data_IF_293979650454
#
_entry.id   IF_293979650454
#
_cell.length_a   1.000
_cell.length_b   1.000
_cell.length_c   1.000
_cell.angle_alpha   90.00
_cell.angle_beta   90.00
_cell.angle_gamma   90.00
#
_symmetry.space_group_name_H-M   'P 1'
#
loop_
_entity.id
_entity.type
_entity.pdbx_description
1 polymer ?
#
# COMPACT_ATOMS: atom_id res chain seq x y z
N UNK A 1 8.84 28.12 -17.41
CA UNK A 1 9.83 27.55 -17.09
C UNK A 1 8.66 26.88 -15.53
N UNK A 2 8.45 25.67 -15.29
CA UNK A 2 7.75 25.20 -14.17
C UNK A 2 8.71 24.83 -12.95
N UNK A 3 8.24 25.50 -11.83
CA UNK A 3 9.04 25.30 -10.64
C UNK A 3 8.22 24.90 -9.65
N UNK A 4 8.91 23.43 -8.66
CA UNK A 4 8.42 23.02 -7.69
C UNK A 4 8.83 23.33 -6.45
N UNK A 5 8.06 23.75 -5.83
CA UNK A 5 8.20 24.24 -4.14
C UNK A 5 7.43 23.42 -3.34
N UNK A 6 7.93 23.29 -1.49
CA UNK A 6 7.42 23.29 -0.46
C UNK A 6 5.95 23.94 -0.22
N UNK A 7 4.79 23.80 -0.49
CA UNK A 7 3.95 24.04 0.47
C UNK A 7 3.72 24.64 1.60
N UNK A 8 4.74 24.18 2.34
CA UNK A 8 4.26 24.78 3.51
C UNK A 8 5.84 26.20 3.88
N UNK A 9 6.50 26.43 2.86
CA UNK A 9 7.77 27.52 2.83
C UNK A 9 7.60 28.74 3.41
N UNK A 10 6.27 28.93 3.10
CA UNK A 10 5.72 30.42 4.00
C UNK A 10 4.72 30.26 4.73
N UNK A 11 4.52 29.18 5.32
CA UNK A 11 3.05 29.07 5.63
C UNK A 11 3.22 28.93 7.31
N UNK A 12 4.22 28.46 7.93
CA UNK A 12 4.63 27.97 8.79
C UNK A 12 5.98 27.94 9.93
N UNK A 13 6.40 28.41 10.90
CA UNK A 13 7.59 28.95 11.46
C UNK A 13 7.85 27.12 11.73
N UNK A 14 9.51 27.24 12.06
CA UNK A 14 10.71 27.67 11.13
C UNK A 14 9.99 27.47 9.72
N UNK A 15 10.37 27.64 8.72
CA UNK A 15 10.52 27.83 7.20
C UNK A 15 10.98 26.56 6.67
N UNK A 16 10.31 26.10 5.29
CA UNK A 16 10.82 25.04 4.62
C UNK A 16 11.77 25.41 4.41
N UNK A 17 12.82 25.23 4.42
CA UNK A 17 14.34 25.48 3.71
C UNK A 17 14.62 24.70 2.69
N UNK A 18 13.67 23.19 2.38
CA UNK A 18 13.85 22.93 1.12
C UNK A 18 14.23 23.27 -0.24
N UNK A 19 15.06 23.52 -1.61
CA UNK A 19 15.50 24.46 -2.39
C UNK A 19 14.48 24.21 -3.33
N UNK A 20 14.25 25.18 -3.83
CA UNK A 20 13.16 25.07 -5.70
C UNK A 20 13.65 24.02 -6.21
N UNK A 21 12.92 23.56 -6.93
CA UNK A 21 13.39 22.17 -8.16
C UNK A 21 12.77 22.70 -9.38
N UNK A 22 13.01 22.95 -10.57
CA UNK A 22 12.69 22.65 -11.48
C UNK A 22 12.13 21.43 -12.43
N UNK A 23 11.24 21.68 -13.17
CA UNK A 23 11.16 20.37 -13.92
C UNK A 23 11.77 19.70 -14.49
N UNK A 24 12.58 20.94 -15.40
CA UNK A 24 14.19 20.47 -16.11
C UNK A 24 15.01 19.88 -15.37
N UNK A 25 15.09 19.92 -13.96
CA UNK A 25 16.09 19.63 -13.11
C UNK A 25 15.36 18.25 -12.59
N UNK A 26 14.62 18.15 -12.71
CA UNK A 26 14.15 16.73 -12.45
C UNK A 26 14.14 15.84 -13.25
N UNK A 27 13.73 16.02 -15.13
CA UNK A 27 13.78 15.24 -15.65
C UNK A 27 15.05 14.85 -16.19
N UNK A 28 16.57 15.82 -16.15
CA UNK A 28 17.32 15.66 -16.30
C UNK A 28 17.80 14.31 -14.80
N UNK A 29 17.75 14.75 -13.48
CA UNK A 29 18.23 13.71 -12.74
C UNK A 29 17.86 12.19 -12.74
N UNK A 30 15.89 12.33 -12.92
CA UNK A 30 15.63 11.14 -13.78
C UNK A 30 16.15 10.20 -14.94
N UNK A 31 16.72 10.93 -15.77
CA UNK A 31 17.59 9.88 -16.68
C UNK A 31 18.48 9.09 -16.43
N UNK A 32 19.35 10.27 -15.28
CA UNK A 32 20.64 9.96 -14.55
C UNK A 32 20.17 8.52 -13.67
N UNK A 33 18.93 8.88 -12.76
CA UNK A 33 18.63 7.81 -12.11
C UNK A 33 17.98 6.64 -12.76
N UNK A 34 17.59 6.12 -13.74
CA UNK A 34 16.83 5.32 -14.21
C UNK A 34 17.81 4.10 -14.69
N UNK A 35 19.01 5.31 -15.85
CA UNK A 35 20.22 4.46 -16.44
C UNK A 35 21.20 3.73 -15.48
N UNK A 36 21.47 4.55 -14.21
CA UNK A 36 21.61 3.34 -13.09
C UNK A 36 21.11 2.34 -12.63
N UNK A 37 19.38 2.26 -12.60
CA UNK A 37 18.72 1.39 -12.30
C UNK A 37 18.78 0.53 -13.25
N UNK A 38 19.06 0.99 -15.06
CA UNK A 38 19.67 -0.29 -16.01
C UNK A 38 20.76 -0.71 -16.02
N UNK A 39 22.02 -0.01 -15.50
CA UNK A 39 23.00 -0.92 -15.06
C UNK A 39 22.87 -2.32 -13.95
N UNK A 40 21.92 -2.29 -12.77
CA UNK A 40 21.30 -3.02 -12.29
C UNK A 40 20.40 -3.88 -12.65
N UNK A 41 19.81 -4.12 -13.98
CA UNK A 41 18.37 -4.19 -14.13
C UNK A 41 17.75 -5.71 -13.63
N UNK A 42 19.13 -6.67 -13.86
CA UNK A 42 18.77 -8.47 -13.75
C UNK A 42 18.55 -8.56 -12.49
N UNK A 43 19.17 -7.64 -11.35
CA UNK A 43 19.35 -8.27 -10.14
C UNK A 43 18.36 -7.66 -9.63
N UNK A 44 17.47 -6.13 -9.81
CA UNK A 44 16.64 -5.30 -9.57
C UNK A 44 14.84 -6.39 -10.17
N UNK A 45 15.27 -7.31 -11.58
CA UNK A 45 14.04 -8.00 -11.54
C UNK A 45 13.79 -9.18 -10.83
N UNK A 46 15.18 -10.04 -10.74
CA UNK A 46 15.05 -10.81 -9.73
C UNK A 46 14.53 -11.10 -8.23
N UNK A 47 15.05 -9.77 -7.57
CA UNK A 47 14.48 -9.17 -6.47
C UNK A 47 13.12 -8.76 -6.14
N UNK A 48 12.38 -8.04 -7.50
CA UNK A 48 10.84 -7.77 -7.54
C UNK A 48 10.35 -9.08 -7.92
N UNK A 49 11.11 -10.49 -8.56
CA UNK A 49 10.45 -11.19 -8.75
C UNK A 49 9.78 -12.13 -7.21
N UNK A 50 11.26 -12.49 -6.51
CA UNK A 50 11.29 -12.61 -5.04
C UNK A 50 10.25 -11.97 -4.20
N UNK A 51 10.34 -10.69 -4.31
CA UNK A 51 9.42 -9.84 -3.20
C UNK A 51 7.84 -9.80 -3.56
N UNK A 52 7.42 -10.57 -5.29
CA UNK A 52 6.01 -10.89 -5.72
C UNK A 52 5.63 -12.04 -5.46
N UNK A 53 6.29 -12.87 -5.01
CA UNK A 53 6.27 -14.16 -4.37
C UNK A 53 6.12 -14.28 -3.36
N UNK A 54 6.30 -13.22 -2.19
CA UNK A 54 6.51 -13.19 -1.19
C UNK A 54 5.03 -12.80 -0.50
N UNK A 55 4.60 -11.90 -1.23
CA UNK A 55 3.43 -10.38 -1.20
C UNK A 55 2.31 -11.40 -1.88
N UNK A 56 2.34 -12.30 -2.78
CA UNK A 56 1.17 -13.26 -3.23
C UNK A 56 1.00 -14.40 -2.35
N UNK A 57 1.59 -14.88 -1.45
CA UNK A 57 1.36 -15.95 -0.57
C UNK A 57 0.31 -15.12 0.34
N UNK A 58 -0.79 -15.25 0.37
CA UNK A 58 -2.17 -15.04 1.20
C UNK A 58 -2.63 -15.87 2.20
N UNK A 59 -1.83 -16.94 2.19
CA UNK A 59 -2.50 -18.24 2.90
C UNK A 59 -2.70 -18.12 4.60
N UNK A 60 -1.81 -17.33 4.92
CA UNK A 60 -1.34 -17.08 6.18
C UNK A 60 -3.05 -16.19 6.85
N UNK A 61 -3.17 -14.87 5.90
CA UNK A 61 -3.69 -14.24 6.60
C UNK A 61 -5.24 -15.05 6.19
N UNK A 62 -6.03 -15.70 4.67
CA UNK A 62 -7.08 -16.56 4.32
C UNK A 62 -7.40 -17.60 5.53
N UNK A 63 -6.49 -18.46 6.14
CA UNK A 63 -6.84 -18.89 7.15
C UNK A 63 -7.40 -18.43 8.66
N UNK A 64 -7.08 -17.00 9.03
CA UNK A 64 -7.19 -16.52 9.99
C UNK A 64 -8.92 -15.54 9.39
N UNK A 65 -9.13 -15.18 8.35
CA UNK A 65 -10.32 -15.11 7.99
C UNK A 65 -11.07 -16.16 8.25
N UNK A 66 -10.49 -17.24 7.51
CA UNK A 66 -11.57 -18.22 7.95
C UNK A 66 -11.57 -18.87 9.49
N UNK A 67 -11.27 -18.53 9.91
CA UNK A 67 -11.39 -19.32 11.39
C UNK A 67 -12.22 -18.11 12.28
N UNK A 68 -12.01 -16.27 11.74
CA UNK A 68 -12.36 -15.42 11.98
C UNK A 68 -14.27 -15.63 11.38
N UNK A 69 -14.34 -15.88 10.84
CA UNK A 69 -15.64 -16.02 10.00
C UNK A 69 -16.56 -17.07 10.62
N UNK A 70 -16.02 -18.46 11.30
CA UNK A 70 -16.18 -19.59 12.05
C UNK A 70 -16.93 -19.07 13.22
N UNK A 71 -16.19 -18.29 14.35
CA UNK A 71 -16.28 -17.49 15.48
C UNK A 71 -17.51 -16.52 15.42
N UNK A 72 -16.96 -15.89 14.33
CA UNK A 72 -18.51 -15.17 13.65
C UNK A 72 -20.15 -15.60 13.91
N UNK A 73 -19.81 -17.02 13.37
CA UNK A 73 -21.21 -17.40 12.67
C UNK A 73 -21.43 -18.09 14.22
N UNK A 74 -20.28 -19.01 14.86
CA UNK A 74 -20.67 -18.77 16.53
C UNK A 74 -21.25 -18.10 17.24
N UNK A 75 -20.99 -17.04 16.67
CA UNK A 75 -21.37 -15.74 17.90
C UNK A 75 -23.05 -15.32 17.57
N UNK A 76 -23.18 -15.35 16.21
CA UNK A 76 -24.47 -15.18 15.74
C UNK A 76 -25.39 -16.21 15.97
N UNK A 77 -25.42 -17.44 16.48
CA UNK A 77 -26.05 -18.48 16.63
C UNK A 77 -26.80 -18.36 18.65
N UNK A 78 -24.98 -18.14 19.21
CA UNK A 78 -25.19 -17.68 20.63
C UNK A 78 -26.33 -16.67 20.77
N UNK A 79 -25.94 -15.94 19.78
CA UNK A 79 -27.16 -14.53 19.87
C UNK A 79 -28.14 -14.83 19.63
N UNK A 80 -28.67 -15.82 18.84
CA UNK A 80 -30.04 -16.39 18.58
C UNK A 80 -31.01 -17.14 19.45
N UNK A 81 -29.72 -17.45 20.43
CA UNK A 81 -30.47 -19.14 21.04
C UNK A 81 -30.32 -17.95 22.44
N UNK A 82 -29.99 -17.41 22.54
CA UNK A 82 -30.42 -15.98 24.21
C UNK A 82 -31.71 -15.25 23.68
N UNK A 83 -31.67 -14.73 22.36
CA UNK A 83 -32.87 -13.99 22.42
C UNK A 83 -34.06 -15.18 22.48
N UNK A 84 -33.83 -16.29 21.76
CA UNK A 84 -35.16 -17.48 21.74
C UNK A 84 -35.51 -18.07 23.56
N UNK A 85 -34.41 -18.35 24.31
CA UNK A 85 -34.40 -18.66 25.19
C UNK A 85 -35.35 -17.48 26.69
N UNK A 86 -35.18 -16.17 26.36
CA UNK A 86 -35.35 -15.09 27.16
C UNK A 86 -36.64 -14.71 26.59
N UNK A 87 -37.18 -14.75 25.57
CA UNK A 87 -38.77 -14.65 25.58
C UNK A 87 -39.42 -14.70 26.40
N UNK A 88 -39.53 -15.60 27.64
CA UNK A 88 -40.21 -16.01 28.65
C UNK A 88 -39.66 -15.18 29.96
N UNK A 89 -38.70 -14.14 30.02
CA UNK A 89 -37.90 -14.11 31.38
C UNK A 89 -37.88 -12.12 31.40
N UNK A 90 -37.97 -11.88 32.22
CA UNK A 90 -38.02 -9.70 32.29
C UNK A 90 -36.91 -9.37 31.83
N UNK A 91 -36.97 -8.43 31.59
CA UNK A 91 -36.60 -7.02 30.66
C UNK A 91 -34.67 -7.03 30.93
N UNK A 92 -34.64 -6.64 31.59
CA UNK A 92 -33.13 -6.13 32.03
C UNK A 92 -31.81 -6.81 32.07
N UNK A 93 -31.61 -8.28 31.90
CA UNK A 93 -30.31 -8.61 31.62
C UNK A 93 -30.62 -9.16 30.27
N UNK A 94 -31.23 -9.28 29.30
CA UNK A 94 -31.69 -9.75 28.12
C UNK A 94 -31.15 -8.76 27.16
N UNK A 95 -30.76 -7.33 27.06
CA UNK A 95 -30.35 -6.51 26.78
C UNK A 95 -28.85 -6.16 26.67
N UNK A 96 -28.42 -6.44 27.95
CA UNK A 96 -26.95 -6.76 27.96
C UNK A 96 -25.97 -7.69 27.26
N UNK A 97 -26.57 -9.03 27.58
CA UNK A 97 -26.42 -10.01 26.54
C UNK A 97 -26.28 -9.90 25.06
N UNK A 98 -27.34 -9.66 24.60
CA UNK A 98 -27.53 -9.35 23.29
C UNK A 98 -26.74 -7.89 22.58
N UNK A 99 -26.23 -6.87 23.14
CA UNK A 99 -25.66 -5.89 23.52
C UNK A 99 -23.95 -6.40 22.92
N UNK A 100 -23.59 -7.21 23.94
CA UNK A 100 -22.59 -8.08 24.39
C UNK A 100 -21.96 -8.69 22.78
N UNK A 101 -23.49 -9.64 22.37
CA UNK A 101 -22.99 -10.63 21.26
C UNK A 101 -22.83 -9.80 19.78
N UNK A 102 -23.65 -8.68 19.75
CA UNK A 102 -23.77 -7.72 18.77
C UNK A 102 -22.11 -6.76 18.90
N UNK A 103 -21.52 -6.61 19.77
CA UNK A 103 -20.17 -5.66 19.76
C UNK A 103 -19.47 -6.65 19.42
N UNK A 104 -19.12 -7.74 19.94
CA UNK A 104 -18.88 -9.18 19.47
C UNK A 104 -18.54 -9.54 17.79
N UNK A 105 -19.58 -9.69 17.45
CA UNK A 105 -19.84 -9.69 15.92
C UNK A 105 -19.06 -8.54 14.90
N UNK A 106 -19.90 -7.37 15.74
CA UNK A 106 -19.21 -6.34 14.78
C UNK A 106 -17.56 -6.61 15.28
N UNK A 107 -17.33 -6.48 15.90
CA UNK A 107 -15.55 -6.34 16.06
C UNK A 107 -15.05 -7.56 14.90
N UNK A 108 -15.32 -8.97 15.22
CA UNK A 108 -15.19 -10.05 14.65
C UNK A 108 -15.21 -9.61 12.95
N UNK A 109 -16.22 -8.72 12.55
CA UNK A 109 -16.94 -8.59 11.33
C UNK A 109 -15.67 -7.40 10.99
N UNK A 110 -15.02 -6.51 11.69
CA UNK A 110 -14.34 -5.30 11.58
C UNK A 110 -13.19 -5.66 11.45
N UNK A 111 -12.71 -6.98 11.81
CA UNK A 111 -11.06 -7.76 11.93
C UNK A 111 -10.97 -8.21 10.11
N UNK A 112 -12.28 -9.27 9.97
CA UNK A 112 -11.94 -9.89 8.65
C UNK A 112 -12.06 -8.89 7.60
N UNK A 113 -12.72 -7.33 7.71
CA UNK A 113 -12.59 -5.95 6.59
C UNK A 113 -11.11 -5.89 6.35
N UNK A 114 -10.31 -5.93 7.70
CA UNK A 114 -9.20 -5.28 7.90
C UNK A 114 -8.43 -6.35 6.89
N UNK A 115 -8.39 -7.58 6.87
CA UNK A 115 -7.54 -8.71 6.83
C UNK A 115 -7.30 -8.92 5.23
N UNK A 116 -8.96 -8.86 4.79
CA UNK A 116 -9.57 -8.69 3.49
C UNK A 116 -8.26 -7.58 2.82
N UNK A 117 -8.89 -6.04 3.31
CA UNK A 117 -8.36 -5.46 2.62
C UNK A 117 -6.51 -5.59 2.63
N UNK A 118 -6.31 -5.87 3.35
CA UNK A 118 -4.30 -6.39 3.43
C UNK A 118 -4.73 -7.15 2.19
N UNK A 119 -5.49 -8.27 1.87
CA UNK A 119 -5.14 -9.32 1.01
C UNK A 119 -5.22 -8.74 -0.67
N UNK A 120 -6.19 -7.54 -0.27
CA UNK A 120 -6.23 -6.82 -1.72
C UNK A 120 -5.03 -6.28 -1.88
N UNK A 121 -4.63 -5.61 -1.10
CA UNK A 121 -3.60 -4.17 -0.69
C UNK A 121 -1.83 -5.20 -1.71
N UNK A 122 -2.16 -6.49 -1.44
CA UNK A 122 -1.09 -7.27 -1.58
C UNK A 122 -0.85 -8.03 -2.98
N UNK A 123 -2.30 -7.98 -3.69
CA UNK A 123 -2.70 -8.77 -4.78
C UNK A 123 -2.24 -7.15 -5.62
N UNK A 124 -2.77 -6.40 -5.16
CA UNK A 124 -2.59 -4.92 -6.32
C UNK A 124 -1.03 -4.66 -6.35
N UNK A 125 -0.64 -4.36 -5.01
CA UNK A 125 0.94 -4.63 -5.18
C UNK A 125 2.27 -5.78 -5.86
N UNK A 126 1.73 -6.61 -5.78
CA UNK A 126 1.97 -7.61 -7.35
C UNK A 126 1.75 -7.48 -8.70
N UNK A 127 1.09 -6.99 -8.68
CA UNK A 127 0.54 -6.31 -10.10
C UNK A 127 1.05 -5.29 -10.58
N UNK A 128 1.34 -4.38 -9.16
CA UNK A 128 2.00 -3.04 -9.68
C UNK A 128 3.78 -3.58 -9.93
N UNK A 129 4.07 -4.43 -9.49
CA UNK A 129 5.73 -4.55 -9.59
C UNK A 129 5.45 -6.05 -10.43
N UNK A 130 4.77 -6.26 -11.04
CA UNK A 130 4.81 -6.84 -12.11
C UNK A 130 4.83 -6.30 -13.92
N UNK A 131 4.00 -5.13 -13.40
CA UNK A 131 3.88 -4.43 -14.50
C UNK A 131 5.71 -3.42 -14.67
N UNK A 132 6.40 -3.06 -13.51
CA UNK A 132 7.10 -2.68 -13.60
C UNK A 132 8.25 -3.38 -14.05
N UNK A 133 8.56 -4.54 -13.83
CA UNK A 133 9.09 -5.92 -14.57
C UNK A 133 8.98 -6.08 -15.55
N UNK A 134 7.77 -5.41 -16.09
CA UNK A 134 7.94 -5.72 -17.64
C UNK A 134 8.06 -4.25 -18.58
N UNK A 135 7.85 -3.22 -18.16
CA UNK A 135 8.34 -2.10 -18.36
C UNK A 135 10.09 -2.22 -18.34
N UNK A 136 11.04 -2.67 -17.34
CA UNK A 136 11.93 -2.59 -17.30
C UNK A 136 12.98 -3.56 -18.04
N UNK A 137 11.89 -4.47 -18.12
CA UNK A 137 12.12 -5.58 -19.12
C UNK A 137 12.38 -5.53 -20.62
N UNK A 138 11.47 -4.46 -20.64
CA UNK A 138 11.55 -4.03 -22.43
C UNK A 138 12.65 -2.87 -22.75
N UNK A 139 13.78 -2.06 -21.61
CA UNK A 139 14.15 -1.20 -21.96
C UNK A 139 15.29 -2.15 -21.95
N UNK A 140 16.19 -2.06 -23.73
CA UNK A 140 17.13 -2.67 -24.15
C UNK A 140 18.11 -1.97 -23.62
N UNK A 141 18.01 -0.29 -24.02
CA UNK A 141 19.22 0.51 -23.84
C UNK A 141 19.73 1.66 -22.82
N UNK A 142 19.96 2.23 -22.54
CA UNK A 142 19.73 4.00 -21.71
C UNK A 142 18.94 4.60 -22.92
N UNK A 143 18.45 5.53 -21.70
CA UNK A 143 17.70 6.70 -22.11
C UNK A 143 18.37 7.73 -22.26
N UNK A 144 18.93 8.85 -23.24
CA UNK A 144 18.86 10.00 -23.44
C UNK A 144 18.45 10.68 -22.89
N UNK A 145 16.71 10.92 -23.26
CA UNK A 145 15.76 12.13 -22.99
C UNK A 145 14.66 11.46 -22.32
N UNK A 146 14.22 12.54 -21.58
CA UNK A 146 12.94 12.26 -20.67
C UNK A 146 11.93 11.60 -22.10
N UNK A 147 11.74 10.44 -21.01
CA UNK A 147 10.14 9.81 -21.71
C UNK A 147 8.57 9.72 -20.36
N UNK A 148 8.14 10.45 -20.82
CA UNK A 148 6.84 11.26 -20.00
C UNK A 148 6.29 9.76 -19.48
N UNK A 149 5.89 8.45 -20.10
CA UNK A 149 5.28 7.29 -20.18
C UNK A 149 5.78 6.79 -19.42
N UNK A 150 7.28 6.49 -19.35
CA UNK A 150 8.40 5.79 -18.87
C UNK A 150 7.93 5.80 -17.62
N UNK A 151 8.44 7.66 -17.35
CA UNK A 151 8.31 8.16 -15.77
C UNK A 151 7.17 7.64 -14.91
N UNK A 152 6.07 8.19 -15.62
CA UNK A 152 4.65 7.46 -15.08
C UNK A 152 4.36 6.03 -14.62
N UNK A 153 5.11 5.19 -15.84
CA UNK A 153 4.91 4.11 -15.35
C UNK A 153 5.89 3.37 -14.30
N UNK A 154 6.92 3.77 -13.73
CA UNK A 154 8.14 3.17 -12.97
C UNK A 154 8.22 3.94 -12.08
N UNK A 155 8.26 5.31 -12.06
CA UNK A 155 8.08 6.42 -10.35
C UNK A 155 6.90 6.32 -9.60
N UNK A 156 6.73 6.09 -8.41
CA UNK A 156 5.20 6.24 -7.59
C UNK A 156 5.80 7.55 -7.23
N UNK A 157 6.48 8.43 -6.54
CA UNK A 157 6.86 10.02 -5.89
C UNK A 157 7.91 10.09 -6.15
N UNK A 158 8.37 11.97 -5.98
CA UNK A 158 9.83 11.56 -5.76
C UNK A 158 9.66 12.79 -4.35
N UNK A 159 10.78 12.67 -3.68
CA UNK A 159 11.28 13.44 -2.33
C UNK A 159 12.29 14.36 -3.18
N UNK A 160 12.44 15.54 -2.52
CA UNK A 160 13.16 16.91 -2.14
C UNK A 160 13.94 16.82 -0.98
N UNK A 161 15.19 16.91 -0.88
CA UNK A 161 16.16 16.64 0.26
C UNK A 161 16.13 18.14 0.57
N UNK A 162 16.19 18.85 2.15
CA UNK A 162 17.00 20.23 2.30
C UNK A 162 18.34 20.44 2.02
N UNK A 163 18.99 19.71 1.65
CA UNK A 163 20.25 19.39 0.63
C UNK A 163 19.91 19.84 -0.77
N UNK A 164 19.03 19.21 -1.37
CA UNK A 164 18.34 19.33 -3.03
C UNK A 164 18.57 18.50 -3.16
N UNK A 165 19.16 17.42 -2.64
CA UNK A 165 18.90 15.67 -2.99
C UNK A 165 17.43 15.46 -3.46
N UNK A 166 17.03 14.41 -4.51
CA UNK A 166 16.20 14.04 -5.42
C UNK A 166 16.68 12.30 -5.22
N UNK A 167 15.01 12.19 -4.65
CA UNK A 167 15.22 10.54 -4.46
C UNK A 167 13.79 10.18 -4.85
N UNK A 168 13.54 8.93 -6.22
CA UNK A 168 12.82 9.33 -6.59
C UNK A 168 12.86 7.41 -6.35
N UNK A 169 11.28 7.36 -5.49
CA UNK A 169 10.71 6.55 -4.95
C UNK A 169 10.00 5.45 -6.14
N UNK A 170 10.56 4.47 -6.40
CA UNK A 170 9.76 3.61 -7.57
C UNK A 170 8.95 2.87 -6.98
N UNK A 171 7.91 2.29 -8.26
CA UNK A 171 6.55 1.77 -7.77
C UNK A 171 6.72 0.04 -7.34
N UNK A 172 8.19 -0.60 -7.21
CA UNK A 172 8.50 -1.53 -6.68
C UNK A 172 9.34 -1.25 -5.08
N UNK A 173 9.22 -0.38 -4.89
CA UNK A 173 9.58 0.18 -3.43
C UNK A 173 10.73 0.59 -3.29
N UNK A 174 11.78 0.94 -4.31
CA UNK A 174 13.09 1.03 -4.39
C UNK A 174 13.36 2.53 -4.87
N UNK A 175 14.30 2.91 -4.33
CA UNK A 175 14.52 4.55 -3.98
C UNK A 175 15.76 4.67 -4.65
N UNK A 176 16.15 5.48 -5.84
CA UNK A 176 16.95 6.22 -6.60
C UNK A 176 17.59 7.31 -6.14
#
# INVERSE_FOLDING_TARGET
KIIWRCNDKYKHEPHCQTPHVTEEEIRVRFVEAFNRLLGMKEQVIADCRIARETLRDCSSLEREIADLRKEQQRVAELARIAILEHVSVAEDGVNTLQEEYLAKHDSLAQQIIRLEAECRRRVEKCDLIAKFIRTLAKQETVIDVFDEKLFMAVVKHITIGRDGSTGFHMINGTML
#
